data_IF_521680644921
#
_entry.id   IF_521680644921
#
_cell.length_a   1.000
_cell.length_b   1.000
_cell.length_c   1.000
_cell.angle_alpha   90.00
_cell.angle_beta   90.00
_cell.angle_gamma   90.00
#
_symmetry.space_group_name_H-M   'P 1'
#
loop_
_entity.id
_entity.type
_entity.pdbx_description
1 polymer ?
#
# COMPACT_ATOMS: atom_id res chain seq x y z
N UNK A 1 -32.29 -14.25 -9.54
CA UNK A 1 -31.34 -14.66 -9.69
C UNK A 1 -30.69 -13.88 -11.13
N UNK A 2 -30.40 -12.38 -11.03
CA UNK A 2 -29.68 -11.90 -12.75
C UNK A 2 -28.27 -12.25 -12.88
N UNK A 3 -27.67 -13.06 -13.46
CA UNK A 3 -26.00 -13.01 -13.22
C UNK A 3 -26.07 -11.70 -14.50
N UNK A 4 -25.33 -10.69 -14.46
CA UNK A 4 -25.09 -9.35 -14.95
C UNK A 4 -23.27 -9.75 -15.95
N UNK A 5 -23.52 -10.43 -16.54
CA UNK A 5 -22.33 -10.91 -17.10
C UNK A 5 -22.05 -9.66 -18.10
N UNK A 6 -21.01 -8.94 -17.66
CA UNK A 6 -20.22 -7.66 -18.17
C UNK A 6 -19.60 -7.82 -19.43
N UNK A 7 -20.05 -7.89 -20.73
CA UNK A 7 -19.50 -8.33 -22.03
C UNK A 7 -18.65 -7.03 -22.36
N UNK A 8 -17.64 -6.55 -22.66
CA UNK A 8 -17.01 -5.52 -23.81
C UNK A 8 -16.33 -6.36 -24.55
N UNK A 9 -17.19 -6.26 -25.95
CA UNK A 9 -16.15 -6.93 -26.67
C UNK A 9 -16.72 -5.91 -28.16
N UNK A 10 -16.09 -5.03 -28.42
CA UNK A 10 -15.30 -5.09 -29.87
C UNK A 10 -14.77 -3.72 -30.48
N UNK A 11 -13.55 -3.81 -30.93
CA UNK A 11 -12.64 -2.69 -32.23
C UNK A 11 -13.85 -2.04 -32.80
N UNK A 12 -13.62 -0.97 -33.30
CA UNK A 12 -14.35 -0.10 -35.01
C UNK A 12 -13.79 0.75 -34.19
N UNK A 13 -12.91 2.01 -35.13
CA UNK A 13 -12.70 2.15 -36.27
C UNK A 13 -10.90 3.13 -36.73
N UNK A 14 -10.59 2.39 -37.63
CA UNK A 14 -9.26 2.41 -38.28
C UNK A 14 -8.56 3.74 -38.14
N UNK A 15 -7.88 3.72 -36.97
CA UNK A 15 -6.84 4.72 -37.48
C UNK A 15 -5.45 4.19 -37.50
N UNK A 16 -4.65 4.91 -37.90
CA UNK A 16 -3.08 4.41 -38.07
C UNK A 16 -3.09 4.52 -37.26
N UNK A 17 -2.48 3.79 -35.96
CA UNK A 17 -2.01 3.57 -34.92
C UNK A 17 -0.46 3.74 -34.94
N UNK A 18 0.34 4.61 -34.94
CA UNK A 18 1.70 4.88 -34.93
C UNK A 18 1.61 3.58 -33.91
N UNK A 19 2.79 2.51 -34.70
CA UNK A 19 3.23 1.31 -34.41
C UNK A 19 4.30 1.90 -33.22
N UNK A 20 4.06 1.43 -32.33
CA UNK A 20 5.67 1.85 -31.34
C UNK A 20 6.65 1.34 -31.51
N UNK A 21 8.11 1.89 -31.71
CA UNK A 21 9.12 0.91 -32.19
C UNK A 21 9.90 0.10 -30.98
N UNK A 22 10.64 -0.58 -31.58
CA UNK A 22 11.17 -1.67 -30.27
C UNK A 22 11.99 -0.33 -29.67
N UNK A 23 12.15 0.65 -29.45
CA UNK A 23 12.64 1.19 -28.52
C UNK A 23 11.88 1.98 -28.15
N UNK A 24 10.93 2.07 -28.44
CA UNK A 24 9.85 2.64 -26.98
C UNK A 24 9.87 1.58 -26.41
N UNK A 25 9.72 0.61 -26.55
CA UNK A 25 9.01 -0.78 -25.90
C UNK A 25 10.46 -0.49 -24.78
N UNK A 26 11.70 -0.58 -25.57
CA UNK A 26 12.57 -1.27 -24.76
C UNK A 26 13.30 0.07 -23.47
N UNK A 27 12.79 1.47 -23.87
CA UNK A 27 12.47 2.39 -23.02
C UNK A 27 11.44 2.42 -22.04
N UNK A 28 10.25 1.57 -22.32
CA UNK A 28 9.28 1.44 -20.96
C UNK A 28 9.77 0.42 -20.48
N UNK A 29 10.60 -0.65 -20.79
CA UNK A 29 10.87 -1.56 -20.09
C UNK A 29 11.60 -1.13 -18.96
N UNK A 30 12.56 -0.49 -19.61
CA UNK A 30 13.85 -0.06 -18.65
C UNK A 30 13.41 0.96 -17.81
N UNK A 31 12.39 2.10 -17.93
CA UNK A 31 11.35 2.77 -16.98
C UNK A 31 11.04 1.93 -16.14
N UNK A 32 10.52 0.77 -16.10
CA UNK A 32 9.39 0.16 -15.36
C UNK A 32 10.14 -0.90 -14.66
N UNK A 33 10.92 -1.15 -15.41
CA UNK A 33 11.57 -2.44 -14.85
C UNK A 33 11.64 -2.60 -13.36
N UNK A 34 12.09 -2.03 -12.46
CA UNK A 34 12.29 -1.80 -11.17
C UNK A 34 11.08 -1.91 -9.98
N UNK A 35 10.04 -0.79 -10.99
CA UNK A 35 8.73 -0.78 -10.46
C UNK A 35 7.86 -2.28 -10.21
N UNK A 36 8.31 -2.83 -11.46
CA UNK A 36 7.49 -3.71 -11.89
C UNK A 36 8.03 -5.57 -11.09
N UNK A 37 9.47 -5.43 -10.88
CA UNK A 37 9.74 -5.81 -10.03
C UNK A 37 9.59 -5.75 -8.35
N UNK A 38 9.48 -4.89 -8.23
CA UNK A 38 8.94 -4.63 -6.76
C UNK A 38 7.61 -5.01 -6.56
N UNK A 39 6.26 -4.61 -7.55
CA UNK A 39 5.09 -5.26 -7.15
C UNK A 39 4.95 -6.32 -7.88
N UNK A 40 5.65 -7.38 -8.31
CA UNK A 40 5.70 -9.13 -8.00
C UNK A 40 5.96 -9.27 -6.97
N UNK A 41 7.50 -8.74 -6.35
CA UNK A 41 7.72 -9.04 -4.71
C UNK A 41 5.79 -9.00 -4.16
N UNK A 42 5.38 -7.84 -4.16
CA UNK A 42 4.74 -7.14 -3.62
C UNK A 42 2.95 -8.00 -3.40
N UNK A 43 2.76 -8.13 -4.93
CA UNK A 43 1.48 -8.71 -5.16
C UNK A 43 1.66 -10.21 -6.04
N UNK A 44 2.53 -10.71 -6.27
CA UNK A 44 2.99 -12.06 -6.66
C UNK A 44 2.41 -12.02 -8.00
N UNK A 45 2.37 -11.41 -9.04
CA UNK A 45 2.18 -11.01 -10.10
C UNK A 45 3.24 -11.14 -11.13
N UNK A 46 3.52 -11.96 -11.89
CA UNK A 46 5.01 -11.88 -12.89
C UNK A 46 5.21 -10.30 -13.06
N UNK A 47 6.60 -9.92 -12.89
CA UNK A 47 6.75 -8.72 -13.74
C UNK A 47 7.25 -8.70 -14.75
N UNK A 48 7.16 -9.78 -15.89
CA UNK A 48 6.94 -9.83 -17.27
C UNK A 48 5.54 -9.29 -17.91
N UNK A 49 4.76 -10.08 -16.87
CA UNK A 49 2.86 -10.32 -17.43
C UNK A 49 2.71 -8.35 -16.80
N UNK A 50 3.20 -7.72 -16.25
CA UNK A 50 2.80 -6.78 -15.36
C UNK A 50 3.14 -5.56 -16.85
N UNK A 51 4.85 -5.51 -17.39
CA UNK A 51 5.46 -5.10 -18.05
C UNK A 51 4.55 -5.26 -19.71
N UNK A 52 4.73 -6.49 -19.71
CA UNK A 52 4.10 -6.51 -21.27
C UNK A 52 2.51 -5.95 -21.58
N UNK A 53 1.52 -6.32 -19.94
CA UNK A 53 0.26 -5.44 -20.23
C UNK A 53 0.80 -3.98 -20.18
N UNK A 54 1.38 -3.62 -19.30
CA UNK A 54 1.77 -2.21 -19.70
C UNK A 54 2.10 -1.49 -20.69
N UNK A 55 2.93 -2.08 -21.35
CA UNK A 55 3.17 -1.81 -23.09
C UNK A 55 1.89 -1.89 -23.92
N UNK A 56 1.40 -2.70 -23.82
CA UNK A 56 -0.09 -2.65 -24.89
C UNK A 56 -1.22 -1.70 -24.39
N UNK A 57 -1.00 -1.62 -23.31
CA UNK A 57 -2.72 -0.79 -22.78
C UNK A 57 -2.08 0.63 -22.35
N UNK A 58 -0.72 0.61 -22.34
CA UNK A 58 -0.44 2.22 -22.60
C UNK A 58 -0.09 2.85 -24.26
N UNK A 59 0.30 1.94 -24.75
CA UNK A 59 0.79 2.32 -26.34
C UNK A 59 2.71 2.85 -25.88
N UNK A 60 3.38 1.66 -25.28
CA UNK A 60 4.58 2.07 -23.83
C UNK A 60 4.44 3.50 -23.70
N UNK A 61 3.44 4.04 -22.73
CA UNK A 61 3.23 4.97 -21.97
C UNK A 61 2.96 6.28 -22.83
N UNK A 62 2.90 6.03 -24.14
CA UNK A 62 2.59 7.47 -24.83
C UNK A 62 1.43 7.48 -25.38
N UNK A 63 0.07 6.95 -24.74
CA UNK A 63 -1.03 6.96 -24.47
C UNK A 63 -1.73 8.53 -23.98
N UNK A 64 -2.61 9.12 -24.76
CA UNK A 64 -3.01 10.21 -23.77
C UNK A 64 -3.40 9.53 -22.09
N UNK A 65 -4.30 8.54 -22.12
CA UNK A 65 -4.77 8.31 -20.94
C UNK A 65 -3.51 7.76 -20.11
N UNK A 66 -2.33 6.98 -20.60
CA UNK A 66 -1.34 7.50 -19.71
C UNK A 66 -0.53 8.88 -19.09
N UNK A 67 -0.47 9.17 -20.39
CA UNK A 67 0.57 10.88 -20.34
C UNK A 67 0.04 11.81 -19.36
N UNK A 68 -1.23 11.71 -19.40
CA UNK A 68 -2.72 12.70 -18.80
C UNK A 68 -3.19 12.25 -17.16
N UNK A 69 -3.10 10.89 -17.22
CA UNK A 69 -4.09 10.43 -16.22
C UNK A 69 -3.23 9.21 -15.66
N UNK A 70 -2.10 9.22 -15.95
CA UNK A 70 -1.04 8.41 -15.20
C UNK A 70 -1.84 6.99 -15.11
N UNK A 71 -2.88 6.30 -15.97
CA UNK A 71 -3.21 5.25 -16.07
C UNK A 71 -2.62 4.55 -16.88
N UNK A 72 -1.72 3.62 -16.75
CA UNK A 72 -1.10 2.45 -17.83
C UNK A 72 -1.94 1.31 -18.23
N UNK A 73 -2.65 1.51 -17.29
CA UNK A 73 -3.75 -0.35 -17.90
C UNK A 73 -4.96 -0.06 -17.86
N UNK A 74 -5.39 1.37 -18.77
CA UNK A 74 -6.76 1.36 -18.66
C UNK A 74 -8.03 0.76 -18.03
N UNK A 75 -7.98 1.22 -16.74
CA UNK A 75 -8.76 0.84 -15.72
C UNK A 75 -9.65 1.93 -15.94
N UNK A 76 -11.30 1.61 -16.16
CA UNK A 76 -12.07 2.53 -16.44
C UNK A 76 -12.83 2.84 -14.50
N UNK A 77 -13.57 3.68 -15.00
CA UNK A 77 -14.15 4.18 -13.48
C UNK A 77 -15.78 2.99 -13.11
N UNK A 78 -15.31 2.93 -12.06
CA UNK A 78 -16.59 2.08 -11.71
C UNK A 78 -17.08 2.70 -10.07
N UNK A 79 -18.61 2.49 -9.82
CA UNK A 79 -18.91 2.73 -8.77
C UNK A 79 -17.86 3.07 -7.13
N UNK A 80 -17.82 2.55 -6.87
CA UNK A 80 -16.46 2.56 -5.84
C UNK A 80 -15.41 3.44 -5.82
N UNK A 81 -15.01 4.06 -7.26
CA UNK A 81 -14.28 4.66 -7.66
C UNK A 81 -13.83 6.64 -7.20
N UNK A 82 -13.59 6.94 -5.98
CA UNK A 82 -13.58 8.36 -5.53
C UNK A 82 -12.69 9.16 -5.58
N UNK A 83 -11.95 8.64 -6.92
CA UNK A 83 -10.02 9.17 -7.17
C UNK A 83 -10.53 10.23 -8.18
N UNK A 84 -9.89 11.20 -8.76
CA UNK A 84 -9.34 11.68 -10.02
C UNK A 84 -10.15 11.03 -11.28
N UNK A 85 -10.45 11.71 -11.94
CA UNK A 85 -10.76 10.89 -13.39
C UNK A 85 -10.17 11.38 -14.26
N UNK A 86 -10.28 11.01 -15.80
CA UNK A 86 -10.27 11.30 -16.77
C UNK A 86 -10.88 10.85 -18.09
N UNK A 87 -11.91 11.50 -18.60
CA UNK A 87 -12.66 11.17 -19.70
C UNK A 87 -11.66 11.15 -21.28
N UNK A 88 -11.89 9.96 -21.69
CA UNK A 88 -11.08 9.51 -23.07
C UNK A 88 -12.44 8.65 -23.87
N UNK A 89 -12.43 8.63 -25.27
CA UNK A 89 -13.08 8.17 -25.91
C UNK A 89 -12.32 7.11 -26.15
N UNK A 90 -12.78 5.93 -25.86
CA UNK A 90 -12.65 4.37 -26.06
C UNK A 90 -13.60 3.46 -26.87
N UNK A 91 -14.21 2.36 -25.95
CA UNK A 91 -15.70 1.66 -26.70
C UNK A 91 -17.11 2.57 -26.85
N UNK A 92 -17.33 3.45 -25.77
CA UNK A 92 -18.11 5.03 -26.33
C UNK A 92 -17.36 6.05 -25.91
N UNK A 93 -18.30 7.03 -26.30
CA UNK A 93 -17.44 8.65 -26.46
C UNK A 93 -17.62 8.89 -24.86
N UNK A 94 -16.31 9.49 -24.42
CA UNK A 94 -16.20 10.29 -23.21
C UNK A 94 -16.54 8.78 -21.83
N UNK A 95 -15.91 8.11 -22.10
CA UNK A 95 -15.83 7.16 -21.02
C UNK A 95 -14.93 7.38 -19.99
N UNK A 96 -15.34 7.01 -18.76
CA UNK A 96 -14.55 7.59 -17.57
C UNK A 96 -13.41 6.85 -17.36
N UNK A 97 -12.34 7.13 -17.07
CA UNK A 97 -10.95 6.21 -16.41
C UNK A 97 -10.65 6.50 -15.57
N UNK A 98 -9.93 5.86 -14.37
CA UNK A 98 -9.12 6.21 -13.22
C UNK A 98 -8.16 7.16 -13.69
N UNK A 99 -7.60 8.33 -12.77
CA UNK A 99 -6.43 9.26 -12.76
C UNK A 99 -6.10 8.84 -11.96
N UNK A 100 -4.29 9.08 -11.86
CA UNK A 100 -3.68 8.38 -10.50
C UNK A 100 -2.97 9.66 -10.63
N UNK A 101 -2.30 10.39 -9.58
CA UNK A 101 -1.31 11.06 -9.47
C UNK A 101 0.37 10.49 -9.60
N UNK A 102 0.62 9.49 -9.97
CA UNK A 102 1.75 8.90 -10.84
C UNK A 102 0.93 7.60 -11.11
N UNK A 103 2.34 7.32 -12.01
CA UNK A 103 2.16 5.74 -12.82
C UNK A 103 2.30 4.39 -11.35
N UNK A 104 3.27 4.69 -10.27
CA UNK A 104 3.06 3.52 -9.74
C UNK A 104 1.63 3.61 -8.96
N UNK A 105 0.85 4.11 -8.36
CA UNK A 105 -1.00 4.10 -8.10
C UNK A 105 -1.03 3.14 -9.37
N UNK A 106 -1.07 3.22 -10.48
CA UNK A 106 -1.62 2.68 -11.52
C UNK A 106 -1.19 0.88 -11.27
N UNK A 107 -0.12 1.22 -10.99
CA UNK A 107 0.69 -0.26 -11.44
C UNK A 107 -0.18 -1.20 -10.08
N UNK A 108 -0.12 -0.67 -9.04
CA UNK A 108 -0.72 -0.23 -7.33
C UNK A 108 -2.47 -1.04 -8.21
N UNK A 109 -3.08 0.04 -8.35
CA UNK A 109 -4.74 -0.30 -8.67
C UNK A 109 -4.68 -1.90 -9.77
N UNK A 110 -3.93 -1.75 -10.79
CA UNK A 110 -3.94 -3.16 -11.78
C UNK A 110 -3.56 -4.25 -11.14
N UNK A 111 -2.37 -4.29 -10.03
CA UNK A 111 -2.40 -5.43 -9.41
C UNK A 111 -3.36 -5.65 -8.25
N UNK A 112 -4.22 -4.86 -7.73
CA UNK A 112 -5.37 -5.00 -6.99
C UNK A 112 -6.27 -5.73 -7.59
N UNK A 113 -6.75 -4.74 -8.48
CA UNK A 113 -7.54 -5.23 -9.83
C UNK A 113 -7.30 -6.98 -9.71
N UNK A 114 -5.99 -7.35 -10.47
CA UNK A 114 -6.28 -8.80 -10.41
C UNK A 114 -6.31 -10.09 -9.12
N UNK A 115 -5.95 -8.73 -7.92
CA UNK A 115 -5.96 -10.09 -6.45
C UNK A 115 -7.74 -10.13 -5.66
N UNK A 116 -8.39 -8.58 -6.12
CA UNK A 116 -9.60 -8.25 -5.58
C UNK A 116 -10.88 -9.34 -6.13
N UNK A 117 -10.33 -9.50 -7.59
CA UNK A 117 -11.73 -10.10 -8.33
C UNK A 117 -11.43 -12.07 -8.06
N UNK A 118 -12.39 -12.67 -7.98
CA UNK A 118 -12.34 -13.69 -7.97
C UNK A 118 -12.27 -14.33 -9.25
N UNK A 119 -12.91 -13.91 -10.46
CA UNK A 119 -11.86 -14.53 -11.53
C UNK A 119 -10.82 -14.79 -12.27
N UNK A 120 -9.71 -13.92 -11.26
CA UNK A 120 -8.59 -14.07 -11.49
C UNK A 120 -7.82 -15.01 -10.37
N UNK A 121 -8.16 -15.93 -9.35
CA UNK A 121 -7.71 -16.43 -8.19
C UNK A 121 -6.96 -17.17 -8.84
N UNK A 122 -7.34 -17.92 -9.39
CA UNK A 122 -7.10 -19.14 -10.23
C UNK A 122 -5.32 -18.72 -10.86
N UNK A 123 -5.05 -17.84 -10.96
CA UNK A 123 -3.42 -17.25 -11.48
C UNK A 123 -2.86 -17.17 -10.43
N UNK A 124 -2.95 -16.98 -9.02
CA UNK A 124 -2.13 -17.09 -8.17
C UNK A 124 -2.09 -18.53 -7.23
N UNK A 125 -2.30 -19.36 -8.00
CA UNK A 125 -1.87 -21.15 -7.75
C UNK A 125 -1.08 -21.24 -8.51
N UNK A 126 -0.77 -20.56 -9.82
CA UNK A 126 0.22 -20.89 -10.88
C UNK A 126 1.56 -20.48 -10.25
N UNK A 127 2.25 -21.55 -10.99
CA UNK A 127 3.89 -21.05 -10.96
C UNK A 127 4.05 -20.04 -11.05
N UNK A 128 4.76 -18.80 -9.99
CA UNK A 128 4.90 -17.26 -10.36
C UNK A 128 5.83 -16.62 -11.02
N UNK A 129 6.94 -18.12 -11.71
CA UNK A 129 7.41 -17.05 -13.06
C UNK A 129 6.97 -17.99 -14.26
N UNK A 130 5.89 -18.26 -14.41
CA UNK A 130 5.41 -19.29 -15.78
C UNK A 130 4.59 -18.19 -16.32
N UNK A 131 4.99 -17.15 -17.00
CA UNK A 131 4.23 -16.11 -17.70
C UNK A 131 3.56 -16.86 -18.64
N UNK A 132 3.58 -17.77 -19.48
CA UNK A 132 3.10 -18.38 -20.14
C UNK A 132 1.82 -19.03 -19.81
N UNK A 133 1.87 -19.27 -18.54
CA UNK A 133 0.52 -19.95 -17.70
C UNK A 133 -0.41 -19.12 -17.12
N UNK A 134 0.23 -17.35 -17.28
CA UNK A 134 -0.16 -16.54 -16.36
C UNK A 134 -1.15 -15.66 -17.79
N UNK A 135 -0.37 -15.79 -18.80
CA UNK A 135 -0.45 -14.93 -20.12
C UNK A 135 -2.17 -15.59 -20.49
N UNK A 136 -2.05 -17.32 -20.85
CA UNK A 136 -3.02 -17.97 -21.01
C UNK A 136 -4.42 -18.05 -19.97
N UNK A 137 -4.09 -18.19 -18.63
CA UNK A 137 -4.41 -17.86 -17.54
C UNK A 137 -5.96 -16.80 -18.23
N UNK A 138 -5.21 -15.34 -17.83
CA UNK A 138 -5.65 -14.04 -17.68
C UNK A 138 -6.29 -14.01 -19.27
N UNK A 139 -5.97 -14.83 -20.04
CA UNK A 139 -7.12 -14.79 -21.23
C UNK A 139 -8.41 -15.54 -20.76
N UNK A 140 -8.09 -16.13 -20.14
CA UNK A 140 -9.21 -17.38 -19.53
C UNK A 140 -10.12 -16.79 -19.03
N UNK A 141 -10.16 -15.78 -18.31
CA UNK A 141 -10.21 -15.47 -16.83
C UNK A 141 -11.34 -13.87 -17.76
N UNK A 142 -10.95 -13.85 -18.77
CA UNK A 142 -11.69 -13.14 -19.44
C UNK A 142 -11.44 -11.06 -19.54
N UNK A 143 -9.74 -11.19 -18.90
CA UNK A 143 -9.04 -10.41 -18.82
C UNK A 143 -8.79 -9.30 -20.05
N UNK A 144 -9.26 -9.83 -21.08
CA UNK A 144 -9.09 -9.07 -22.74
C UNK A 144 -10.22 -10.32 -23.49
N UNK A 145 -10.47 -9.75 -24.22
CA UNK A 145 -11.40 -10.28 -25.21
C UNK A 145 -10.98 -10.42 -26.64
N UNK A 146 -9.44 -9.91 -27.20
CA UNK A 146 -8.90 -10.57 -28.42
C UNK A 146 -8.35 -12.28 -27.94
N UNK A 147 -8.77 -12.53 -29.17
CA UNK A 147 -8.25 -14.08 -29.17
C UNK A 147 -6.71 -14.88 -28.91
N UNK A 148 -6.14 -13.58 -29.46
CA UNK A 148 -4.72 -14.08 -29.37
C UNK A 148 -4.10 -13.35 -28.44
N UNK A 149 -4.76 -12.93 -27.67
CA UNK A 149 -3.90 -11.90 -26.47
C UNK A 149 -3.10 -13.02 -25.35
N UNK A 150 -2.89 -13.87 -25.19
CA UNK A 150 -1.90 -14.68 -24.53
C UNK A 150 -0.94 -14.68 -25.26
N UNK A 151 -1.21 -15.10 -26.25
CA UNK A 151 0.16 -14.94 -27.49
C UNK A 151 1.05 -13.94 -27.87
N UNK A 152 -0.15 -12.59 -28.03
CA UNK A 152 0.44 -11.36 -27.69
C UNK A 152 1.70 -11.10 -26.92
N UNK A 153 1.24 -11.36 -25.73
CA UNK A 153 1.84 -11.32 -24.08
C UNK A 153 3.15 -12.25 -24.65
N UNK A 154 3.12 -13.21 -24.60
CA UNK A 154 4.04 -14.04 -24.79
C UNK A 154 5.02 -13.99 -25.65
N UNK A 155 4.81 -13.68 -26.88
CA UNK A 155 5.62 -13.15 -27.83
C UNK A 155 6.41 -11.46 -27.70
N UNK A 156 5.80 -11.02 -26.84
CA UNK A 156 6.22 -9.44 -26.82
C UNK A 156 7.49 -9.68 -25.60
N UNK A 157 7.05 -10.98 -24.28
CA UNK A 157 7.98 -11.13 -23.22
C UNK A 157 9.05 -11.95 -23.92
N UNK A 158 9.05 -12.91 -24.83
CA UNK A 158 10.12 -13.38 -25.33
C UNK A 158 10.96 -12.89 -26.45
N UNK A 159 10.52 -11.90 -27.32
CA UNK A 159 11.61 -11.06 -27.97
C UNK A 159 11.95 -10.43 -27.65
N UNK A 160 11.41 -9.41 -26.46
CA UNK A 160 12.34 -8.45 -25.51
C UNK A 160 13.08 -9.10 -24.35
N UNK A 161 12.79 -10.34 -23.99
CA UNK A 161 13.47 -10.93 -22.92
C UNK A 161 12.88 -10.39 -21.55
N UNK A 162 11.78 -10.25 -21.26
CA UNK A 162 11.51 -9.77 -20.42
C UNK A 162 11.17 -10.45 -19.33
N UNK A 163 11.30 -12.20 -19.62
CA UNK A 163 11.22 -13.28 -18.10
C UNK A 163 12.51 -12.79 -17.51
N UNK A 164 13.48 -12.03 -17.96
CA UNK A 164 14.67 -11.78 -17.13
C UNK A 164 14.42 -10.79 -15.91
N UNK A 165 13.35 -10.33 -16.15
CA UNK A 165 13.06 -9.28 -14.92
C UNK A 165 12.32 -10.39 -13.39
N UNK A 166 11.41 -11.90 -14.14
CA UNK A 166 11.06 -12.59 -12.87
C UNK A 166 12.22 -13.46 -12.55
N UNK A 167 13.02 -13.99 -13.25
CA UNK A 167 14.55 -14.60 -12.71
C UNK A 167 15.53 -13.21 -12.11
N UNK A 168 15.27 -12.11 -11.68
CA UNK A 168 15.87 -11.12 -11.45
C UNK A 168 15.45 -11.10 -10.11
N UNK A 169 13.92 -10.91 -10.25
CA UNK A 169 13.22 -11.68 -8.27
C UNK A 169 13.47 -12.36 -8.08
N UNK A 170 13.64 -13.61 -8.50
CA UNK A 170 14.24 -14.90 -7.77
C UNK A 170 15.55 -14.60 -7.36
N UNK A 171 16.23 -14.25 -7.98
CA UNK A 171 18.00 -13.71 -7.75
C UNK A 171 17.63 -12.70 -6.56
N UNK A 172 16.95 -11.84 -6.53
CA UNK A 172 16.67 -10.91 -5.11
C UNK A 172 16.16 -11.43 -3.99
N UNK A 173 15.33 -12.64 -4.18
CA UNK A 173 14.46 -13.12 -3.05
C UNK A 173 15.15 -14.05 -3.09
N UNK A 174 16.36 -14.98 -3.13
CA UNK A 174 17.39 -15.73 -2.87
C UNK A 174 18.36 -14.89 -2.31
N UNK A 175 18.69 -13.67 -2.75
CA UNK A 175 19.68 -13.35 -1.51
C UNK A 175 19.36 -12.42 -0.86
N UNK A 176 17.85 -12.26 -0.28
CA UNK A 176 16.98 -11.53 1.01
C UNK A 176 17.24 -9.82 0.25
N UNK A 177 17.93 -9.75 -0.93
CA UNK A 177 17.38 -8.54 -1.45
C UNK A 177 16.45 -7.29 -0.66
N UNK A 178 15.56 -7.78 -0.80
CA UNK A 178 14.01 -7.30 -0.81
C UNK A 178 14.28 -7.09 0.80
N UNK A 179 14.66 -7.85 1.44
CA UNK A 179 14.83 -7.66 3.19
C UNK A 179 15.89 -6.63 3.94
N UNK A 180 16.73 -6.58 2.60
CA UNK A 180 17.50 -5.77 2.80
C UNK A 180 17.48 -4.23 3.35
N UNK A 181 17.60 -3.43 4.59
CA UNK A 181 17.60 -2.27 3.85
C UNK A 181 18.32 -1.71 3.03
N UNK A 182 18.20 -1.15 2.14
CA UNK A 182 18.82 -0.23 0.81
C UNK A 182 20.46 -0.47 0.72
N UNK A 183 20.89 -1.25 0.41
CA UNK A 183 22.54 -1.16 0.62
C UNK A 183 23.24 0.34 -0.30
N UNK A 184 22.10 1.22 -1.02
CA UNK A 184 23.25 2.53 -0.92
C UNK A 184 23.71 3.19 -0.11
N UNK A 185 23.54 2.52 1.14
CA UNK A 185 23.88 3.60 2.79
C UNK A 185 24.83 2.64 3.25
N UNK A 186 25.69 1.69 2.56
CA UNK A 186 26.90 0.82 2.97
C UNK A 186 28.13 1.68 3.19
N UNK A 187 28.05 2.76 2.36
CA UNK A 187 29.45 3.14 2.17
C UNK A 187 29.92 4.75 3.25
N UNK A 188 28.78 5.01 3.92
CA UNK A 188 28.55 6.21 4.70
C UNK A 188 28.13 5.80 5.79
N UNK A 189 28.65 4.72 6.69
CA UNK A 189 28.71 4.71 8.68
C UNK A 189 29.51 3.91 8.86
N UNK A 190 30.27 4.84 9.28
CA UNK A 190 31.81 4.87 10.67
C UNK A 190 31.15 5.84 11.51
N UNK A 191 30.97 5.03 12.80
CA UNK A 191 30.90 5.40 14.37
C UNK A 191 28.93 5.25 14.16
N UNK A 192 28.84 3.77 15.14
CA UNK A 192 28.18 4.42 16.84
C UNK A 192 28.95 4.89 17.42
N UNK A 193 28.58 6.22 18.47
CA UNK A 193 28.50 5.63 19.61
C UNK A 193 27.20 6.31 20.85
N UNK A 194 26.63 5.64 21.29
CA UNK A 194 25.09 5.66 22.04
C UNK A 194 25.04 7.02 22.46
N UNK A 195 23.83 7.23 23.33
CA UNK A 195 23.10 8.44 23.69
C UNK A 195 23.15 9.68 22.83
N UNK A 196 21.86 9.91 22.16
CA UNK A 196 20.89 10.95 22.64
C UNK A 196 19.47 11.27 21.59
N UNK A 197 18.50 10.88 22.59
CA UNK A 197 17.41 10.79 22.11
C UNK A 197 17.20 12.55 21.24
N UNK A 198 17.23 12.33 19.95
CA UNK A 198 17.03 13.35 19.25
C UNK A 198 15.63 13.23 18.83
N UNK A 199 14.35 14.06 19.91
CA UNK A 199 13.22 13.98 19.53
C UNK A 199 12.79 14.46 18.33
N UNK A 200 12.15 13.57 17.41
CA UNK A 200 11.79 14.32 15.80
C UNK A 200 10.68 15.21 16.56
N UNK A 201 10.64 16.05 16.55
CA UNK A 201 9.63 16.71 16.32
C UNK A 201 8.32 16.93 15.29
N UNK A 202 7.22 17.07 15.28
CA UNK A 202 6.47 17.43 14.77
C UNK A 202 6.13 18.78 14.64
N UNK A 203 5.10 19.36 13.62
CA UNK A 203 4.91 21.06 14.06
C UNK A 203 4.03 20.83 15.79
N UNK A 204 3.64 19.70 15.61
CA UNK A 204 2.30 19.91 17.36
C UNK A 204 3.22 19.91 18.92
N UNK A 205 4.40 18.72 18.45
CA UNK A 205 4.97 18.56 20.07
C UNK A 205 6.05 17.37 19.23
N UNK A 206 6.59 16.26 20.38
CA UNK A 206 7.18 15.31 20.00
C UNK A 206 6.32 14.18 19.79
N UNK A 207 7.41 13.13 18.43
CA UNK A 207 6.89 11.75 18.18
C UNK A 207 6.75 10.32 18.91
N UNK A 208 6.23 9.86 18.83
CA UNK A 208 6.46 8.49 20.02
C UNK A 208 7.05 7.64 18.98
N UNK A 209 8.12 7.40 19.21
CA UNK A 209 9.84 6.14 18.84
C UNK A 209 9.14 4.78 19.84
N UNK A 210 8.87 4.06 19.34
CA UNK A 210 8.74 2.39 20.06
C UNK A 210 10.02 1.97 20.32
N UNK A 211 10.56 1.32 21.22
CA UNK A 211 11.56 0.18 21.45
C UNK A 211 10.87 -0.96 21.07
N UNK A 212 11.02 -1.36 20.05
CA UNK A 212 10.55 -2.38 19.22
C UNK A 212 10.67 -4.29 19.93
N UNK A 213 11.77 -3.90 21.23
CA UNK A 213 11.86 -5.18 21.78
C UNK A 213 11.06 -5.56 23.23
N UNK A 214 9.87 -4.50 22.98
CA UNK A 214 8.85 -4.66 24.19
C UNK A 214 7.63 -5.14 23.72
N UNK A 215 7.53 -4.97 22.45
CA UNK A 215 6.22 -5.47 21.21
C UNK A 215 6.35 -7.08 21.03
N UNK A 216 5.59 -7.41 21.06
CA UNK A 216 5.30 -8.90 20.44
C UNK A 216 5.33 -8.66 18.71
N UNK A 217 6.36 -9.30 17.99
CA UNK A 217 6.06 -9.57 16.76
C UNK A 217 5.24 -10.28 16.14
N UNK A 218 4.07 -10.03 15.03
CA UNK A 218 3.04 -10.79 14.76
C UNK A 218 3.47 -11.06 13.37
N UNK A 219 3.37 -12.14 13.10
CA UNK A 219 3.25 -12.62 11.20
C UNK A 219 1.53 -11.70 11.11
N UNK A 220 1.89 -11.16 9.95
CA UNK A 220 0.64 -9.92 9.54
C UNK A 220 0.76 -10.48 7.93
N UNK A 221 -0.14 -11.42 7.21
CA UNK A 221 0.23 -12.38 6.15
C UNK A 221 0.08 -10.68 4.67
N UNK A 222 -0.71 -10.00 5.14
CA UNK A 222 -1.13 -9.04 3.56
C UNK A 222 0.27 -7.73 3.76
N UNK A 223 1.48 -8.17 5.16
CA UNK A 223 2.59 -6.86 4.42
C UNK A 223 3.97 -8.18 5.20
N UNK A 224 4.87 -8.07 4.31
CA UNK A 224 6.29 -8.21 4.36
C UNK A 224 6.71 -7.72 5.29
N UNK A 225 6.25 -6.18 5.85
CA UNK A 225 6.63 -5.70 6.93
C UNK A 225 7.01 -6.15 8.53
N UNK A 226 8.24 -6.38 9.26
CA UNK A 226 7.68 -6.44 10.65
C UNK A 226 6.60 -6.02 11.37
N UNK A 227 5.49 -6.50 11.77
CA UNK A 227 4.18 -6.41 12.09
C UNK A 227 4.31 -6.04 13.50
N UNK A 228 4.04 -5.47 14.73
CA UNK A 228 3.89 -6.01 16.13
C UNK A 228 2.77 -5.25 16.68
N UNK A 229 2.32 -6.14 17.77
CA UNK A 229 1.10 -5.83 18.74
C UNK A 229 1.35 -4.62 19.91
N UNK A 230 0.38 -3.68 19.73
CA UNK A 230 0.55 -2.65 20.81
C UNK A 230 -1.53 -2.73 21.08
N UNK A 231 -1.54 -3.16 22.37
CA UNK A 231 -2.88 -3.06 23.00
C UNK A 231 -4.04 -3.95 23.08
N UNK A 232 -3.73 -5.00 21.84
CA UNK A 232 -4.15 -5.85 20.55
C UNK A 232 -4.70 -5.50 19.56
N UNK A 233 -3.74 -4.38 19.28
CA UNK A 233 -4.10 -3.70 17.60
C UNK A 233 -2.45 -3.56 17.08
N UNK A 234 -2.48 -3.97 15.72
CA UNK A 234 -1.84 -4.08 15.03
C UNK A 234 -0.74 -2.57 14.48
N UNK A 235 0.92 -2.75 14.47
CA UNK A 235 1.12 -1.32 14.23
C UNK A 235 2.50 -2.01 13.26
N UNK A 236 2.99 -1.31 12.67
CA UNK A 236 4.18 -1.43 12.15
C UNK A 236 4.94 0.25 12.30
N UNK A 237 6.40 0.00 12.12
CA UNK A 237 7.34 1.08 12.53
C UNK A 237 7.52 1.81 10.69
N UNK A 238 7.53 2.91 11.15
CA UNK A 238 7.77 4.26 9.77
C UNK A 238 9.25 4.12 9.86
N UNK A 239 9.58 4.27 8.51
CA UNK A 239 10.77 3.94 7.75
C UNK A 239 11.47 5.22 7.18
N UNK A 240 12.68 5.56 6.47
CA UNK A 240 12.94 6.90 5.86
C UNK A 240 12.32 6.65 4.34
N UNK A 241 11.91 7.69 4.17
CA UNK A 241 10.84 7.93 3.24
C UNK A 241 9.46 7.31 3.07
N UNK A 242 8.94 6.91 4.23
CA UNK A 242 7.94 5.81 4.35
C UNK A 242 6.72 7.42 4.60
N UNK A 243 5.66 6.62 3.32
CA UNK A 243 4.25 7.96 3.48
C UNK A 243 2.98 7.06 3.96
N UNK A 244 1.88 7.92 4.74
CA UNK A 244 0.46 6.88 5.06
C UNK A 244 0.15 5.88 3.95
N UNK A 245 0.37 6.81 2.78
CA UNK A 245 -0.30 5.85 1.69
C UNK A 245 0.66 4.62 1.42
N UNK A 246 2.31 4.96 1.42
CA UNK A 246 2.49 3.40 1.22
C UNK A 246 2.95 2.29 2.32
N UNK A 247 2.68 3.19 3.40
CA UNK A 247 2.12 1.79 4.68
C UNK A 247 1.01 1.64 3.88
N UNK A 248 0.05 2.05 3.83
CA UNK A 248 -1.51 1.49 3.29
C UNK A 248 -1.36 0.58 2.51
N UNK A 249 -1.14 0.84 0.98
CA UNK A 249 -0.77 0.01 0.19
C UNK A 249 0.35 -1.18 0.24
N UNK A 250 1.27 -1.00 1.43
CA UNK A 250 2.33 -2.37 1.89
C UNK A 250 1.13 -3.30 2.87
N UNK A 251 -0.01 -3.05 3.44
CA UNK A 251 -0.46 -3.22 4.07
C UNK A 251 -1.92 -3.67 3.89
N UNK A 252 -2.47 -3.21 2.31
CA UNK A 252 -3.70 -3.66 1.51
C UNK A 252 -4.68 -2.70 2.56
N UNK A 253 -4.77 -1.88 2.36
CA UNK A 253 -6.00 -0.56 3.09
C UNK A 253 -5.40 0.30 2.09
N UNK A 254 -6.42 1.30 2.11
CA UNK A 254 -6.60 2.92 2.05
C UNK A 254 -6.05 3.88 3.28
N UNK A 255 -5.20 4.70 2.62
CA UNK A 255 -4.45 5.80 3.37
C UNK A 255 -5.49 6.40 3.97
N UNK A 256 -6.33 7.02 3.72
CA UNK A 256 -7.21 7.83 4.57
C UNK A 256 -7.82 6.82 5.91
N UNK A 257 -7.87 5.67 6.01
CA UNK A 257 -8.07 4.72 6.49
C UNK A 257 -6.95 4.33 7.60
N UNK A 258 -5.62 4.14 6.97
CA UNK A 258 -4.56 4.44 7.47
C UNK A 258 -4.20 5.70 8.51
N UNK A 259 -4.54 6.86 7.80
CA UNK A 259 -4.59 7.90 8.51
C UNK A 259 -5.72 7.84 9.27
N UNK A 260 -6.69 7.78 9.79
CA UNK A 260 -8.12 7.85 10.56
C UNK A 260 -7.34 7.07 11.62
N UNK A 261 -6.87 5.42 11.65
CA UNK A 261 -6.51 4.87 12.49
C UNK A 261 -5.22 5.88 13.13
N UNK A 262 -4.37 6.32 12.73
CA UNK A 262 -3.92 7.31 13.66
C UNK A 262 -3.61 8.45 14.13
N UNK A 263 -5.34 8.71 13.87
CA UNK A 263 -5.93 10.02 14.37
C UNK A 263 -4.85 11.25 13.68
N UNK A 264 -4.43 11.58 12.53
CA UNK A 264 -4.07 12.48 11.86
C UNK A 264 -4.43 13.38 10.31
N UNK A 265 -4.46 14.31 10.43
CA UNK A 265 -4.93 14.80 9.06
C UNK A 265 -4.10 14.20 7.62
N UNK A 266 -5.24 14.48 6.86
CA UNK A 266 -3.96 14.65 5.54
C UNK A 266 -3.31 15.83 5.24
N UNK A 267 -1.85 15.18 4.60
CA UNK A 267 -0.67 15.82 4.36
C UNK A 267 -0.23 15.96 5.61
N UNK A 268 0.20 15.30 6.52
CA UNK A 268 0.92 15.14 7.68
C UNK A 268 1.61 14.20 7.48
N UNK A 269 2.61 14.34 7.35
CA UNK A 269 3.98 14.14 6.61
C UNK A 269 4.79 13.14 8.11
N UNK A 270 5.25 11.40 7.75
CA UNK A 270 5.01 10.75 8.96
C UNK A 270 6.79 11.03 9.06
N UNK A 271 7.00 10.72 10.29
CA UNK A 271 8.71 10.62 10.69
C UNK A 271 9.34 9.53 10.99
N UNK A 272 10.78 9.49 10.16
CA UNK A 272 11.26 7.95 10.36
C UNK A 272 11.05 7.59 11.39
N UNK A 273 10.74 5.87 12.00
CA UNK A 273 10.71 5.59 13.20
C UNK A 273 9.82 5.63 13.92
N UNK A 274 8.82 6.73 13.91
CA UNK A 274 7.44 6.16 14.45
C UNK A 274 6.67 5.26 14.44
N UNK A 275 5.40 5.30 15.14
CA UNK A 275 4.49 4.19 15.35
C UNK A 275 3.60 4.31 14.17
N UNK A 276 3.19 3.50 13.10
CA UNK A 276 1.66 3.68 12.41
C UNK A 276 1.01 2.72 12.66
N UNK A 277 -0.36 2.80 13.41
CA UNK A 277 -1.27 1.90 13.33
C UNK A 277 -1.70 1.55 12.26
N UNK A 278 -1.85 0.08 11.74
CA UNK A 278 -2.70 -0.08 10.32
C UNK A 278 -3.96 -1.31 10.98
N UNK A 279 -4.36 -1.20 11.73
CA UNK A 279 -5.94 -1.23 12.74
C UNK A 279 -6.24 -0.34 13.50
N UNK A 280 -7.36 -0.44 13.53
CA UNK A 280 -8.14 0.47 14.75
C UNK A 280 -7.78 0.66 15.94
N UNK A 281 -6.80 1.74 16.44
CA UNK A 281 -6.83 1.54 18.01
C UNK A 281 -8.09 1.29 18.65
N UNK A 282 -7.89 0.98 19.74
CA UNK A 282 -8.16 0.69 21.15
C UNK A 282 -9.40 1.46 21.15
N UNK A 283 -10.72 1.42 22.42
CA UNK A 283 -11.33 2.41 23.11
C UNK A 283 -10.61 2.60 23.88
N UNK A 284 -9.71 1.45 24.94
CA UNK A 284 -9.55 1.96 26.51
C UNK A 284 -7.98 0.85 26.47
N UNK A 285 -6.93 1.16 27.17
CA UNK A 285 -6.03 0.20 27.53
C UNK A 285 -5.88 -0.46 29.22
N UNK A 286 -4.91 -0.98 29.48
CA UNK A 286 -4.90 -1.76 30.74
C UNK A 286 -4.18 -0.30 31.63
N UNK A 287 -3.43 0.47 31.15
CA UNK A 287 -3.23 1.44 31.97
C UNK A 287 -4.30 2.51 32.47
N UNK A 288 -4.11 3.53 33.47
CA UNK A 288 -5.19 4.08 33.72
C UNK A 288 -5.08 5.61 33.69
N UNK A 289 -4.04 5.96 33.78
CA UNK A 289 -3.78 7.37 33.46
C UNK A 289 -2.17 7.46 33.10
N UNK A 290 -1.68 9.03 32.13
CA UNK A 290 -0.10 9.11 32.57
C UNK A 290 -0.02 10.30 32.65
N UNK A 291 1.16 10.95 33.46
CA UNK A 291 1.00 12.06 33.25
C UNK A 291 2.37 12.55 32.04
N UNK A 292 1.85 13.57 31.22
CA UNK A 292 2.27 14.29 30.06
C UNK A 292 4.29 14.90 31.14
N UNK A 293 4.81 14.15 30.24
CA UNK A 293 6.33 14.97 30.18
C UNK A 293 6.61 16.07 29.02
N UNK A 294 7.41 16.56 29.02
CA UNK A 294 7.85 18.00 27.89
C UNK A 294 7.55 17.76 26.76
N UNK A 295 6.95 18.49 25.97
CA UNK A 295 6.87 18.09 24.58
C UNK A 295 6.04 16.92 24.21
N UNK A 296 5.36 15.95 25.03
CA UNK A 296 4.36 15.36 24.70
C UNK A 296 2.89 15.91 24.72
N UNK A 297 2.23 14.93 23.36
CA UNK A 297 1.10 15.35 22.84
C UNK A 297 -0.38 14.29 22.95
N UNK A 298 -1.40 14.73 22.99
CA UNK A 298 -1.96 13.56 22.86
C UNK A 298 -2.25 12.91 21.72
N UNK A 299 -1.73 13.05 20.94
CA UNK A 299 -1.34 11.94 19.76
C UNK A 299 -0.40 11.17 19.88
N UNK A 300 1.11 11.78 20.75
CA UNK A 300 1.70 11.23 21.41
C UNK A 300 1.36 9.57 22.15
N UNK A 301 0.61 10.37 23.31
CA UNK A 301 0.03 9.13 24.14
C UNK A 301 -0.66 8.34 23.74
N UNK A 302 -1.50 8.82 22.34
CA UNK A 302 -2.98 7.85 21.89
C UNK A 302 -1.57 7.15 21.49
N UNK A 303 -0.50 7.25 20.59
CA UNK A 303 0.11 6.07 19.89
C UNK A 303 0.98 5.50 20.96
N UNK A 304 1.29 5.72 22.27
CA UNK A 304 2.37 5.34 22.68
C UNK A 304 1.35 4.14 23.92
N UNK A 305 -0.17 4.20 23.83
CA UNK A 305 -0.30 3.03 24.31
C UNK A 305 -2.17 2.61 23.15
N UNK A 306 -1.61 2.74 22.45
CA UNK A 306 -2.82 1.90 21.30
C UNK A 306 -4.25 2.43 21.72
N UNK A 307 -4.29 3.89 21.92
CA UNK A 307 -5.64 3.99 22.15
C UNK A 307 -5.85 5.42 21.61
N UNK A 308 -7.49 5.31 21.22
CA UNK A 308 -7.73 6.31 19.86
C UNK A 308 -7.59 7.63 21.39
N UNK A 309 -7.50 9.38 20.75
CA UNK A 309 -7.33 10.47 21.05
C UNK A 309 -8.71 10.70 21.62
N UNK A 310 -10.02 10.42 20.54
CA UNK A 310 -11.13 10.83 20.92
C UNK A 310 -11.65 10.28 22.38
N UNK A 311 -11.24 9.06 22.74
CA UNK A 311 -11.32 8.17 23.87
C UNK A 311 -10.52 8.96 25.09
N UNK A 312 -9.35 9.03 24.93
CA UNK A 312 -8.26 10.09 25.82
C UNK A 312 -9.35 11.06 26.23
N UNK A 313 -9.48 12.14 25.30
CA UNK A 313 -10.19 13.75 25.14
C UNK A 313 -11.93 13.35 26.06
N UNK A 314 -12.28 12.37 25.76
CA UNK A 314 -13.86 12.02 26.28
C UNK A 314 -13.59 11.60 27.93
N UNK A 315 -12.15 10.93 28.34
CA UNK A 315 -12.11 10.71 29.75
C UNK A 315 -11.74 11.59 30.63
N UNK A 316 -10.65 12.89 29.81
CA UNK A 316 -10.84 14.30 30.47
C UNK A 316 -11.10 15.48 30.53
N UNK A 317 -12.31 14.85 29.45
CA UNK A 317 -13.21 16.68 29.38
C UNK A 317 -12.83 17.00 28.55
N UNK A 318 -11.83 16.80 27.36
CA UNK A 318 -11.36 17.88 26.36
C UNK A 318 -12.07 18.22 25.43
N UNK A 319 -11.55 18.95 24.98
CA UNK A 319 -12.42 19.55 23.44
C UNK A 319 -10.73 19.65 22.67
N UNK A 320 -10.94 19.88 20.88
CA UNK A 320 -10.26 20.11 20.19
C UNK A 320 -9.41 21.80 20.51
N UNK A 321 -9.78 22.85 21.00
CA UNK A 321 -9.24 23.47 21.68
C UNK A 321 -8.60 23.39 22.96
N UNK A 322 -8.88 22.41 23.68
CA UNK A 322 -8.28 22.55 24.64
C UNK A 322 -6.39 22.00 24.85
N UNK A 323 -6.13 22.97 25.11
CA UNK A 323 -4.40 23.01 25.86
C UNK A 323 -3.89 22.42 27.12
N UNK A 324 -3.54 20.94 26.49
CA UNK A 324 -2.78 19.98 27.61
C UNK A 324 -1.39 20.46 27.91
N UNK A 325 -0.90 20.37 29.04
CA UNK A 325 0.86 21.15 29.63
C UNK A 325 1.17 19.98 30.31
N UNK A 326 2.86 19.82 30.05
CA UNK A 326 3.77 19.10 30.62
C UNK A 326 3.44 19.31 32.48
N UNK A 327 3.18 17.95 33.11
CA UNK A 327 2.88 17.72 34.46
C UNK A 327 1.56 17.39 34.19
N UNK A 328 0.85 17.37 33.29
CA UNK A 328 -0.67 17.20 33.88
C UNK A 328 -0.63 15.67 33.48
N UNK A 329 -1.84 15.14 34.43
CA UNK A 329 -2.46 13.74 34.92
C UNK A 329 -3.55 13.63 33.61
N UNK A 330 -3.20 12.77 32.47
CA UNK A 330 -4.31 12.43 31.51
C UNK A 330 -4.99 10.87 32.03
N UNK A 331 -5.78 10.67 31.95
CA UNK A 331 -6.68 9.30 31.95
C UNK A 331 -7.01 9.34 30.65
N UNK A 332 -6.33 7.48 30.28
CA UNK A 332 -6.10 7.19 29.18
C UNK A 332 -7.64 5.92 28.60
N UNK A 333 -8.52 6.29 29.48
CA UNK A 333 -9.88 5.67 29.54
C UNK A 333 -10.93 5.69 30.86
N UNK A 334 -12.17 5.07 30.59
CA UNK A 334 -13.46 4.90 31.73
C UNK A 334 -12.85 4.41 33.18
N UNK A 335 -12.30 4.36 34.03
CA UNK A 335 -11.98 3.32 35.06
C UNK A 335 -12.89 2.04 35.01
N UNK A 336 -12.20 0.72 34.47
CA UNK A 336 -13.14 -0.36 34.86
C UNK A 336 -13.66 -0.34 36.68
N UNK A 337 -14.40 -0.71 36.64
CA UNK A 337 -15.05 -0.98 38.65
C UNK A 337 -14.74 -2.11 38.24
N UNK A 338 -13.87 -1.98 39.36
CA UNK A 338 -12.75 -3.32 39.52
C UNK A 338 -13.59 -4.76 40.44
N UNK A 339 -14.96 -3.91 40.27
CA UNK A 339 -16.00 -4.16 41.46
C UNK A 339 -16.67 -5.95 40.89
N UNK A 340 -16.82 -6.12 39.11
CA UNK A 340 -17.78 -6.70 38.76
C UNK A 340 -17.04 -8.20 38.27
N UNK A 341 -15.41 -8.41 38.44
CA UNK A 341 -14.79 -9.70 38.26
C UNK A 341 -14.95 -10.68 39.48
N UNK A 342 -15.82 -9.66 40.35
CA UNK A 342 -15.04 -10.67 41.92
C UNK A 342 -16.77 -11.78 41.98
N UNK A 343 -17.42 -11.65 41.37
CA UNK A 343 -19.04 -12.47 41.46
C UNK A 343 -19.30 -13.39 40.52
N UNK A 344 -18.31 -14.28 39.82
CA UNK A 344 -18.59 -15.00 38.99
C UNK A 344 -17.41 -15.98 38.84
N UNK A 345 -16.28 -15.81 39.60
CA UNK A 345 -15.95 -17.08 40.26
C UNK A 345 -15.90 -17.79 41.67
N UNK A 346 -17.50 -18.32 41.82
CA UNK A 346 -18.03 -19.04 42.81
C UNK A 346 -19.48 -19.62 42.33
N UNK A 347 -18.93 -20.71 41.47
CA UNK A 347 -19.74 -21.72 41.49
C UNK A 347 -18.71 -23.02 40.83
#
# INVERSE_FOLDING_TARGET
>A
MKKTLLIIFLFGVCRIYAQYTENDIRNYIEQYKELAISKMYQFKIPASITIAQGIFESACGTSRLAKEGNNHFGIKCHKEWTGDTIKVDDDALQECFRKYTNVEESFDDHSNFLISRPRYSNLFTLEIMDYKAWAKGLKSAGYATNPNYAERLISLIERFNIAKLDTIYQERLESGWFEQPNLAIADEMKEEPKTEVNLLKDKDGVVFIPDLSQYKKVNYPFSNRPTYENNKVLFVKAKNGDTYAKIARDVQADESVIRNYNDVPKGRVLVPGEIVYIEKKARNCSKYSHTLEEGETLHYISQKYGIRISEIMKANKLTEKSVVKANSVIKLGKRKNQFFNNLFKRK
#
